data_IF_168714973056
#
_entry.id   IF_168714973056
#
_cell.length_a   1.000
_cell.length_b   1.000
_cell.length_c   1.000
_cell.angle_alpha   90.00
_cell.angle_beta   90.00
_cell.angle_gamma   90.00
#
_symmetry.space_group_name_H-M   'P 1'
#
loop_
_entity.id
_entity.type
_entity.pdbx_description
1 polymer ?
#
# COMPACT_ATOMS: atom_id res chain seq x y z
N UNK A 1 -19.12 12.40 27.57
CA UNK A 1 -19.09 11.80 29.01
C UNK A 1 -17.77 11.48 28.75
N UNK A 2 -16.60 11.83 30.36
CA UNK A 2 -15.42 11.34 30.51
C UNK A 2 -15.23 9.91 31.28
N UNK A 3 -15.13 8.88 31.25
CA UNK A 3 -14.69 8.10 32.16
C UNK A 3 -13.37 7.97 32.58
N UNK A 4 -12.75 8.84 33.38
CA UNK A 4 -11.62 9.14 34.35
C UNK A 4 -11.58 7.55 35.13
N UNK A 5 -10.64 6.80 34.61
CA UNK A 5 -10.81 4.96 35.99
C UNK A 5 -9.06 5.51 36.18
N UNK A 6 -9.39 5.19 37.44
CA UNK A 6 -7.91 5.59 38.25
C UNK A 6 -7.19 4.21 38.72
N UNK A 7 -5.95 4.20 37.78
CA UNK A 7 -5.24 3.04 38.64
C UNK A 7 -3.68 3.31 37.99
N UNK A 8 -2.51 3.64 38.29
CA UNK A 8 -1.53 4.19 38.09
C UNK A 8 -1.12 3.16 36.74
N UNK A 9 -0.23 3.47 35.69
CA UNK A 9 -0.01 2.74 34.04
C UNK A 9 -0.32 4.01 33.02
N UNK A 10 1.46 4.07 32.38
CA UNK A 10 1.38 5.43 31.23
C UNK A 10 0.15 5.19 30.71
N UNK A 11 -0.87 6.42 30.52
CA UNK A 11 -1.96 6.65 29.59
C UNK A 11 -1.08 6.22 27.93
N UNK A 12 -1.95 5.12 27.64
CA UNK A 12 -1.65 4.53 26.53
C UNK A 12 -2.83 5.55 25.93
N UNK A 13 -3.01 6.82 25.33
CA UNK A 13 -4.20 7.39 24.80
C UNK A 13 -4.23 6.76 23.54
N UNK A 14 -5.20 5.74 23.57
CA UNK A 14 -5.59 4.92 22.56
C UNK A 14 -6.72 5.79 21.48
N UNK A 15 -5.84 6.41 21.04
CA UNK A 15 -6.26 7.03 19.42
C UNK A 15 -7.97 6.02 19.07
N UNK A 16 -8.79 6.59 18.66
CA UNK A 16 -10.27 5.45 17.91
C UNK A 16 -9.35 4.87 16.67
N UNK A 17 -7.87 5.31 16.06
CA UNK A 17 -7.48 4.84 14.94
C UNK A 17 -6.73 3.41 15.71
N UNK A 18 -6.36 3.49 16.64
CA UNK A 18 -5.50 2.43 17.12
C UNK A 18 -6.24 1.16 17.77
N UNK A 19 -7.81 1.31 17.61
CA UNK A 19 -8.86 0.27 17.67
C UNK A 19 -9.29 -0.21 16.41
N UNK A 20 -8.98 0.61 15.21
CA UNK A 20 -9.20 0.02 13.89
C UNK A 20 -8.01 -0.97 13.46
N UNK A 21 -8.14 -2.31 12.91
CA UNK A 21 -6.72 -3.13 12.38
C UNK A 21 -6.26 -2.26 11.41
N UNK A 22 -5.11 -2.22 11.65
CA UNK A 22 -3.99 -1.79 10.40
C UNK A 22 -4.23 -1.97 9.21
N UNK A 23 -5.09 -0.70 8.31
CA UNK A 23 -5.33 -1.48 6.66
C UNK A 23 -4.58 -2.36 6.17
N UNK A 24 -5.30 -2.95 5.70
CA UNK A 24 -4.82 -3.87 4.72
C UNK A 24 -3.41 -4.05 4.10
N UNK A 25 -2.55 -4.11 3.61
CA UNK A 25 -1.39 -3.87 3.25
C UNK A 25 -1.55 -4.45 1.28
N UNK A 26 -1.61 -3.52 0.62
CA UNK A 26 -1.05 -3.37 -1.12
C UNK A 26 -0.73 -5.37 -1.49
N UNK A 27 -1.82 -5.53 -2.32
CA UNK A 27 -1.21 -7.05 -2.62
C UNK A 27 -0.04 -6.67 -3.51
N UNK A 28 0.89 -7.79 -3.01
CA UNK A 28 2.39 -7.77 -3.29
C UNK A 28 2.84 -8.50 -4.77
N UNK A 29 2.99 -8.04 -5.72
CA UNK A 29 3.53 -8.75 -7.03
C UNK A 29 3.75 -10.11 -6.60
N UNK A 30 3.95 -10.89 -7.81
CA UNK A 30 4.43 -12.58 -7.53
C UNK A 30 5.89 -12.74 -7.71
N UNK A 31 6.42 -11.45 -8.28
CA UNK A 31 7.66 -11.58 -8.46
C UNK A 31 8.17 -10.85 -6.75
N UNK A 32 7.75 -10.07 -6.33
CA UNK A 32 8.39 -9.60 -5.11
C UNK A 32 7.77 -10.66 -4.09
N UNK A 33 6.82 -11.53 -4.12
CA UNK A 33 6.64 -12.70 -2.95
C UNK A 33 7.61 -13.49 -3.04
N UNK A 34 8.19 -13.92 -4.42
CA UNK A 34 8.81 -15.00 -4.63
C UNK A 34 10.02 -14.36 -4.16
N UNK A 35 10.53 -13.56 -4.23
CA UNK A 35 12.26 -12.92 -3.84
C UNK A 35 11.51 -12.73 -1.92
N UNK A 36 10.59 -12.40 -1.47
CA UNK A 36 10.37 -12.34 -0.13
C UNK A 36 10.29 -13.90 0.46
N UNK A 37 10.01 -14.84 -0.26
CA UNK A 37 9.92 -16.12 0.16
C UNK A 37 10.99 -16.92 0.09
N UNK A 38 12.13 -16.39 -1.29
CA UNK A 38 13.47 -17.60 -0.99
C UNK A 38 14.26 -16.56 -0.26
N UNK A 39 14.37 -15.03 -0.24
CA UNK A 39 15.41 -14.49 0.91
C UNK A 39 15.08 -15.45 2.00
N UNK A 40 13.65 -15.54 2.73
CA UNK A 40 13.05 -16.16 4.11
C UNK A 40 13.92 -17.43 4.18
N UNK A 41 13.94 -18.06 2.85
CA UNK A 41 14.44 -19.75 2.90
C UNK A 41 16.26 -19.56 2.76
N UNK A 42 16.66 -18.63 2.78
CA UNK A 42 18.40 -18.72 2.50
C UNK A 42 18.80 -18.47 0.62
N UNK A 43 17.91 -18.54 0.05
CA UNK A 43 17.94 -19.07 -1.08
C UNK A 43 17.92 -17.70 -1.72
N UNK A 44 18.78 -18.20 -3.08
CA UNK A 44 19.33 -17.07 -3.81
C UNK A 44 18.52 -17.32 -5.58
N UNK A 45 17.71 -16.27 -5.86
CA UNK A 45 16.68 -16.23 -6.87
C UNK A 45 17.77 -16.20 -7.71
N UNK A 46 17.72 -17.15 -9.16
CA UNK A 46 18.24 -17.01 -10.36
C UNK A 46 17.74 -15.18 -10.88
N UNK A 47 19.06 -15.12 -11.76
CA UNK A 47 18.46 -13.33 -12.63
C UNK A 47 16.50 -13.48 -13.11
N UNK A 48 16.13 -12.84 -12.68
CA UNK A 48 14.42 -12.88 -12.96
C UNK A 48 14.92 -12.15 -14.11
N UNK A 49 13.87 -12.71 -15.16
CA UNK A 49 13.63 -12.17 -16.89
C UNK A 49 13.03 -11.03 -16.83
N UNK A 50 13.37 -10.27 -15.76
CA UNK A 50 12.05 -9.21 -15.26
C UNK A 50 13.37 -8.27 -16.56
N UNK A 51 12.09 -7.62 -17.35
CA UNK A 51 13.31 -6.74 -18.60
C UNK A 51 12.18 -5.37 -19.02
N UNK A 52 12.58 -4.81 -19.97
CA UNK A 52 12.05 -3.85 -20.47
C UNK A 52 11.10 -3.75 -21.09
N UNK A 53 10.20 -4.66 -21.09
CA UNK A 53 8.93 -4.44 -21.51
C UNK A 53 8.11 -4.53 -20.60
N UNK A 54 8.41 -5.75 -19.80
CA UNK A 54 7.48 -5.38 -18.05
C UNK A 54 7.73 -3.92 -17.57
N UNK A 55 8.69 -3.19 -17.34
CA UNK A 55 9.14 -1.59 -16.83
C UNK A 55 7.65 -1.15 -17.80
N UNK A 56 7.53 -1.08 -19.24
CA UNK A 56 7.28 0.05 -20.37
C UNK A 56 5.56 -0.51 -19.57
N UNK A 57 5.42 -1.76 -19.66
CA UNK A 57 3.69 -1.97 -19.20
C UNK A 57 3.58 -1.14 -18.25
N UNK A 58 4.36 -1.62 -17.26
CA UNK A 58 3.75 -0.85 -16.05
C UNK A 58 4.28 0.39 -15.65
N UNK A 59 4.73 1.47 -16.56
CA UNK A 59 4.27 2.43 -16.57
C UNK A 59 3.06 2.81 -17.66
N UNK A 60 2.59 2.16 -18.74
CA UNK A 60 1.76 2.35 -19.23
C UNK A 60 0.52 2.15 -18.53
N UNK A 61 0.23 1.27 -17.62
CA UNK A 61 -0.50 1.32 -16.24
C UNK A 61 -0.40 2.11 -15.34
N UNK A 62 0.94 3.20 -14.70
CA UNK A 62 1.19 3.76 -13.94
C UNK A 62 0.32 5.23 -14.51
N UNK A 63 0.45 5.57 -16.12
CA UNK A 63 -0.13 6.43 -16.67
C UNK A 63 -1.42 6.55 -16.73
N UNK A 64 -2.07 5.61 -17.38
CA UNK A 64 -3.33 5.62 -17.26
C UNK A 64 -4.42 5.57 -16.13
N UNK A 65 -3.57 5.04 -15.10
CA UNK A 65 -4.14 5.52 -13.62
C UNK A 65 -3.80 6.70 -13.17
N UNK A 66 -3.21 7.74 -13.79
CA UNK A 66 -2.92 9.56 -13.55
C UNK A 66 -3.88 10.04 -14.23
N UNK A 67 -4.01 10.05 -15.66
CA UNK A 67 -4.73 9.90 -16.74
C UNK A 67 -6.34 10.17 -16.15
N UNK A 68 -6.70 8.76 -15.57
CA UNK A 68 -8.46 8.26 -15.18
C UNK A 68 -8.43 9.29 -13.81
N UNK A 69 -7.17 9.42 -12.61
CA UNK A 69 -7.91 10.41 -12.14
C UNK A 69 -7.77 11.97 -11.91
N UNK A 70 -7.28 12.29 -13.09
CA UNK A 70 -7.36 13.74 -13.64
C UNK A 70 -8.65 14.00 -14.25
N UNK A 71 -9.11 13.47 -14.99
CA UNK A 71 -10.36 12.85 -15.84
C UNK A 71 -11.51 12.96 -14.47
N UNK A 72 -11.70 12.10 -13.72
CA UNK A 72 -12.38 11.94 -12.43
C UNK A 72 -12.39 13.10 -11.69
N UNK A 73 -11.44 13.55 -11.29
CA UNK A 73 -11.48 15.48 -11.06
C UNK A 73 -11.80 16.33 -11.62
N UNK A 74 -12.07 16.40 -12.89
CA UNK A 74 -12.07 17.42 -13.48
C UNK A 74 -13.86 17.24 -14.19
N UNK A 75 -13.56 16.19 -14.17
CA UNK A 75 -15.28 15.83 -14.39
C UNK A 75 -16.30 16.02 -13.09
N UNK A 76 -15.68 15.66 -12.02
CA UNK A 76 -16.29 16.00 -10.74
C UNK A 76 -16.59 17.59 -9.84
N UNK A 77 -15.76 18.55 -10.41
CA UNK A 77 -16.04 20.10 -10.58
C UNK A 77 -16.01 20.69 -11.36
N UNK A 78 -16.50 20.12 -12.92
CA UNK A 78 -17.20 20.78 -14.15
C UNK A 78 -16.61 22.02 -14.02
N UNK A 79 -16.78 23.00 -15.28
CA UNK A 79 -16.25 23.99 -15.80
C UNK A 79 -16.85 25.10 -14.68
N UNK A 80 -16.19 26.00 -14.25
CA UNK A 80 -16.18 27.37 -13.17
C UNK A 80 -16.87 28.39 -14.16
#
# INVERSE_FOLDING_TARGET
MLLVSLMGGHVMLKSTSDLEPRSQRPKTSARTAQRLIAHSMGLKLPASGFGSKELRDQEAARKSRIVSRHKQRDDAWGDD
#
